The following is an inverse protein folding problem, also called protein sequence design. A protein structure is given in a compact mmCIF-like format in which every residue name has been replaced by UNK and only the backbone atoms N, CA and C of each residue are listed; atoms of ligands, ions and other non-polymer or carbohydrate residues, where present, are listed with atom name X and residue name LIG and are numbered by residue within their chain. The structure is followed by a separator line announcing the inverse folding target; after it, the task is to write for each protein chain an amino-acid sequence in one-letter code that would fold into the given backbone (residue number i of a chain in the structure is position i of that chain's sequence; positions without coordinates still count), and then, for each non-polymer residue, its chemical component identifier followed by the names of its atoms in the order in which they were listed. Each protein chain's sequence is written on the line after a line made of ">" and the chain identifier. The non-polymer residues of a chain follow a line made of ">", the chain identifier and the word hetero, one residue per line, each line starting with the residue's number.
data_IF_667099399035
#
_entry.id   IF_667099399035
#
_cell.length_a   1.000
_cell.length_b   1.000
_cell.length_c   1.000
_cell.angle_alpha   90.00
_cell.angle_beta   90.00
_cell.angle_gamma   90.00
#
_symmetry.space_group_name_H-M   'P 1'
#
loop_
_entity.id
_entity.type
_entity.pdbx_description
1 polymer ?
#
# COMPACT_ATOMS: atom_id res chain seq x y z
N UNK A 1 -18.00 -18.47 -25.71
CA UNK A 1 -17.22 -17.11 -25.39
C UNK A 1 -16.37 -16.75 -24.62
N UNK A 2 -15.36 -16.85 -24.37
CA UNK A 2 -14.09 -16.44 -23.35
C UNK A 2 -14.47 -15.74 -22.84
N UNK A 3 -15.13 -14.87 -21.93
CA UNK A 3 -14.81 -13.72 -21.03
C UNK A 3 -13.21 -13.44 -20.15
N UNK A 4 -12.41 -13.07 -21.21
CA UNK A 4 -11.11 -13.12 -20.93
C UNK A 4 -10.38 -12.06 -19.81
N UNK A 5 -11.16 -12.76 -18.43
CA UNK A 5 -10.49 -12.58 -17.01
C UNK A 5 -8.62 -12.92 -17.30
N UNK A 6 -7.96 -11.74 -17.37
CA UNK A 6 -6.51 -12.05 -16.52
C UNK A 6 -6.60 -12.73 -15.79
N UNK A 7 -5.54 -13.86 -16.24
CA UNK A 7 -5.02 -14.87 -15.12
C UNK A 7 -4.21 -14.30 -14.30
N UNK A 8 -4.59 -14.80 -12.80
CA UNK A 8 -3.62 -14.21 -11.71
C UNK A 8 -2.60 -15.38 -11.65
N UNK A 9 -2.09 -14.91 -11.35
CA UNK A 9 -0.93 -15.97 -10.08
C UNK A 9 -0.56 -15.60 -9.02
N UNK A 10 -0.03 -16.25 -8.26
CA UNK A 10 0.26 -16.03 -6.88
C UNK A 10 1.41 -16.39 -6.26
N UNK A 11 1.88 -16.27 -5.49
CA UNK A 11 3.31 -16.75 -4.39
C UNK A 11 3.49 -16.00 -3.49
N UNK A 12 4.38 -16.75 -2.12
CA UNK A 12 4.49 -16.13 -0.75
C UNK A 12 5.39 -15.53 -0.59
N UNK A 13 5.77 -14.80 0.22
CA UNK A 13 7.13 -14.20 0.53
C UNK A 13 6.87 -14.07 2.45
N UNK A 14 8.43 -14.90 2.76
CA UNK A 14 8.54 -14.63 4.19
C UNK A 14 8.58 -13.31 4.47
N UNK A 15 8.21 -12.41 4.93
CA UNK A 15 9.19 -11.03 5.97
C UNK A 15 9.16 -11.09 6.87
N UNK A 16 10.22 -10.38 7.77
CA UNK A 16 10.51 -10.28 9.39
C UNK A 16 9.50 -9.66 9.53
N UNK A 17 8.55 -9.23 9.17
CA UNK A 17 7.42 -8.68 9.79
C UNK A 17 5.79 -9.44 10.00
N UNK A 18 5.96 -10.30 9.42
CA UNK A 18 4.87 -11.34 9.16
C UNK A 18 4.74 -12.00 7.41
N UNK A 19 4.04 -12.96 6.83
CA UNK A 19 3.94 -13.46 5.91
C UNK A 19 3.01 -12.69 4.65
N UNK A 20 3.42 -12.91 3.45
CA UNK A 20 3.13 -11.79 2.31
C UNK A 20 2.71 -12.62 1.57
N UNK A 21 1.05 -12.65 0.85
CA UNK A 21 0.48 -13.12 -0.31
C UNK A 21 0.86 -12.22 -1.52
N UNK A 22 1.41 -12.45 -2.44
CA UNK A 22 1.69 -11.51 -3.96
C UNK A 22 0.65 -11.63 -4.94
N UNK A 23 0.50 -10.97 -5.61
CA UNK A 23 -0.44 -11.41 -6.74
C UNK A 23 -0.34 -10.67 -7.68
N UNK A 24 0.24 -11.24 -9.25
CA UNK A 24 0.04 -10.83 -10.47
C UNK A 24 -0.49 -11.11 -11.69
N UNK A 25 -0.95 -10.19 -12.78
CA UNK A 25 -1.24 -10.73 -13.45
C UNK A 25 -0.17 -11.06 -15.01
N UNK A 26 -0.74 -10.48 -15.80
CA UNK A 26 0.43 -10.42 -17.26
C UNK A 26 0.74 -9.24 -17.59
N UNK A 27 -0.06 -8.65 -16.43
CA UNK A 27 0.73 -6.62 -16.91
C UNK A 27 1.24 -5.92 -15.96
N UNK A 28 0.90 -6.70 -14.25
CA UNK A 28 1.74 -6.01 -13.24
C UNK A 28 1.47 -6.64 -12.18
N UNK A 29 1.52 -6.19 -11.07
CA UNK A 29 1.44 -7.03 -9.69
C UNK A 29 0.23 -5.97 -9.50
N UNK A 30 -1.07 -6.79 -8.99
CA UNK A 30 -2.51 -6.56 -8.95
C UNK A 30 -3.04 -6.80 -7.16
N UNK A 31 -1.98 -7.50 -6.71
CA UNK A 31 -1.78 -7.84 -4.64
C UNK A 31 -0.63 -7.82 -4.23
N UNK A 32 -0.53 -7.23 -2.74
CA UNK A 32 0.49 -7.44 -1.81
C UNK A 32 -0.34 -7.28 -0.61
N UNK A 33 -0.14 -8.83 0.49
CA UNK A 33 -1.22 -7.85 1.35
C UNK A 33 -0.25 -9.20 2.24
N UNK A 34 -0.38 -8.56 3.79
CA UNK A 34 0.45 -9.39 4.85
C UNK A 34 -1.02 -10.56 5.16
N UNK A 35 -0.72 -11.03 6.14
CA UNK A 35 -1.61 -12.54 5.89
C UNK A 35 -2.18 -12.23 7.31
N UNK A 36 -3.63 -11.68 7.64
CA UNK A 36 -4.48 -11.26 8.28
C UNK A 36 -4.87 -10.11 8.39
N UNK A 37 -4.41 -9.14 7.42
CA UNK A 37 -4.32 -8.07 7.02
C UNK A 37 -5.88 -7.45 7.27
N UNK A 38 -6.52 -6.47 7.61
CA UNK A 38 -7.81 -6.24 6.69
C UNK A 38 -8.21 -6.29 5.26
N UNK A 39 -9.04 -6.60 4.89
CA UNK A 39 -9.32 -6.63 3.08
C UNK A 39 -8.09 -7.56 2.21
N UNK A 40 -7.54 -8.45 2.95
CA UNK A 40 -6.41 -9.42 2.77
C UNK A 40 -7.42 -9.88 1.56
N UNK A 41 -6.46 -10.06 0.30
CA UNK A 41 -7.28 -10.96 -1.21
C UNK A 41 -7.93 -10.50 -1.31
N UNK A 42 -9.04 -9.31 -0.95
CA UNK A 42 -10.01 -9.14 -1.49
C UNK A 42 -10.48 -8.68 -3.01
N UNK A 43 -9.24 -8.30 -3.48
CA UNK A 43 -9.84 -8.67 -5.14
C UNK A 43 -8.76 -9.28 -5.51
N UNK A 44 -8.39 -10.52 -5.08
CA UNK A 44 -7.89 -11.63 -5.61
C UNK A 44 -9.48 -12.19 -6.05
N UNK A 45 -9.23 -13.13 -7.51
CA UNK A 45 -10.22 -13.95 -7.99
C UNK A 45 -9.99 -15.19 -7.45
N UNK A 46 -11.50 -15.91 -7.47
CA UNK A 46 -11.48 -17.14 -6.77
C UNK A 46 -10.28 -18.49 -7.59
N UNK A 47 -10.41 -18.10 -8.98
CA UNK A 47 -9.70 -19.05 -9.84
C UNK A 47 -8.33 -17.91 -10.13
N UNK A 48 -7.19 -18.35 -9.18
CA UNK A 48 -5.82 -18.18 -9.07
C UNK A 48 -4.78 -19.22 -9.07
N UNK A 49 -3.86 -18.55 -9.64
CA UNK A 49 -2.65 -20.07 -10.07
C UNK A 49 -1.63 -19.21 -9.05
N UNK A 50 -1.22 -20.39 -8.27
CA UNK A 50 -0.09 -20.97 -7.25
C UNK A 50 1.24 -21.11 -8.42
N UNK A 51 1.70 -20.05 -9.06
CA UNK A 51 2.76 -19.60 -9.55
C UNK A 51 3.24 -18.80 -9.69
N UNK A 52 4.97 -18.71 -9.37
CA UNK A 52 5.95 -17.68 -9.44
C UNK A 52 6.00 -17.00 -11.38
N UNK A 53 6.12 -16.03 -10.95
CA UNK A 53 5.81 -15.47 -13.06
C UNK A 53 7.05 -14.38 -12.58
N UNK A 54 7.78 -13.87 -13.63
CA UNK A 54 8.48 -12.74 -13.63
C UNK A 54 8.26 -11.60 -13.00
N UNK A 55 7.09 -11.17 -12.62
CA UNK A 55 6.40 -9.86 -11.89
C UNK A 55 6.58 -10.13 -10.76
N UNK A 56 6.12 -11.10 -10.48
CA UNK A 56 6.46 -11.66 -8.96
C UNK A 56 7.95 -12.11 -8.76
N UNK A 57 8.79 -12.67 -9.29
CA UNK A 57 10.12 -12.69 -8.48
C UNK A 57 10.82 -11.07 -8.49
N UNK A 58 10.41 -10.24 -9.47
CA UNK A 58 10.39 -9.08 -9.20
C UNK A 58 10.16 -8.09 -8.19
N UNK A 59 9.09 -8.63 -7.92
CA UNK A 59 8.42 -8.22 -6.78
C UNK A 59 9.05 -8.58 -5.51
N UNK A 60 9.51 -10.16 -5.46
CA UNK A 60 10.12 -10.26 -4.27
C UNK A 60 11.86 -9.64 -4.21
N UNK A 61 12.25 -9.39 -5.55
CA UNK A 61 13.57 -9.08 -5.20
C UNK A 61 13.49 -7.62 -4.36
N UNK A 62 12.78 -6.97 -4.92
CA UNK A 62 12.27 -5.49 -4.83
C UNK A 62 11.80 -5.71 -3.03
N UNK A 63 11.03 -6.73 -1.99
CA UNK A 63 11.04 -6.77 -0.84
C UNK A 63 12.40 -7.15 -0.18
N UNK A 64 13.26 -7.69 -1.06
CA UNK A 64 14.32 -8.46 -0.61
C UNK A 64 15.05 -6.87 -0.16
N UNK A 65 15.49 -6.14 -1.03
CA UNK A 65 15.61 -4.57 -0.82
C UNK A 65 15.69 -4.17 -0.14
N UNK A 66 14.23 -4.04 0.09
CA UNK A 66 13.31 -2.89 1.24
C UNK A 66 13.44 -3.55 2.64
N UNK A 67 13.34 -5.12 2.64
CA UNK A 67 13.55 -5.30 4.21
C UNK A 67 14.89 -5.75 5.01
N UNK A 68 16.00 -5.39 3.86
CA UNK A 68 17.54 -4.71 4.01
C UNK A 68 17.78 -3.93 4.62
N UNK A 69 16.21 -3.34 4.49
CA UNK A 69 16.75 -1.25 5.22
C UNK A 69 17.65 -0.30 4.30
N UNK A 70 17.36 -0.77 2.85
CA UNK A 70 17.83 -0.42 2.10
C UNK A 70 16.26 0.22 0.80
N UNK A 71 16.42 1.43 0.54
CA UNK A 71 15.40 2.20 -0.56
C UNK A 71 15.59 1.18 -1.92
N UNK A 72 14.59 0.35 -2.52
CA UNK A 72 14.45 0.54 -3.45
C UNK A 72 14.35 1.02 -5.17
N UNK A 73 15.67 0.74 -5.64
CA UNK A 73 15.79 1.89 -7.14
C UNK A 73 15.14 1.50 -8.31
N UNK A 74 13.88 0.58 -7.80
CA UNK A 74 13.05 0.72 -9.26
C UNK A 74 11.83 -0.01 -8.61
N UNK A 75 10.51 -0.23 -9.65
CA UNK A 75 9.50 -0.15 -9.10
C UNK A 75 9.08 -1.50 -9.80
N UNK A 76 8.43 -2.70 -9.82
CA UNK A 76 7.63 -3.90 -10.36
C UNK A 76 7.01 -3.04 -10.80
N UNK A 77 6.14 -3.65 -12.15
CA UNK A 77 4.93 -3.25 -12.91
C UNK A 77 3.74 -3.43 -12.01
N UNK A 78 2.92 -2.55 -11.79
CA UNK A 78 1.48 -2.36 -10.81
C UNK A 78 0.70 -2.06 -12.30
N UNK A 79 -0.25 -3.09 -11.09
CA UNK A 79 -1.72 -3.18 -12.06
C UNK A 79 -2.72 -3.48 -10.94
N UNK A 80 -2.67 -2.47 -10.39
CA UNK A 80 -4.02 -2.28 -9.09
C UNK A 80 -5.63 -2.25 -10.25
N UNK A 81 -6.06 -2.68 -9.60
CA UNK A 81 -7.76 -3.26 -10.31
C UNK A 81 -8.99 -2.54 -9.11
N UNK A 82 -8.58 -1.05 -9.07
CA UNK A 82 -9.98 -0.27 -8.13
C UNK A 82 -9.95 0.30 -8.87
N UNK A 83 -10.87 1.36 -8.32
CA UNK A 83 -11.93 2.88 -8.77
C UNK A 83 -10.93 3.61 -8.83
N UNK A 84 -11.00 4.87 -10.14
CA UNK A 84 -10.33 5.96 -10.46
C UNK A 84 -9.75 6.96 -9.14
N UNK A 85 -10.91 7.20 -8.30
CA UNK A 85 -10.40 7.96 -6.91
C UNK A 85 -9.73 7.12 -6.22
N UNK A 86 -9.44 5.81 -6.20
CA UNK A 86 -8.67 5.33 -5.38
C UNK A 86 -7.09 5.20 -6.04
N UNK A 87 -7.35 5.01 -7.26
CA UNK A 87 -5.87 4.99 -8.16
C UNK A 87 -5.36 6.73 -7.80
N UNK A 88 -5.98 7.63 -8.12
CA UNK A 88 -5.84 8.99 -8.03
C UNK A 88 -4.85 9.13 -6.73
N UNK A 89 -5.69 8.49 -5.15
CA UNK A 89 -4.96 8.67 -4.76
C UNK A 89 -3.56 7.99 -4.27
N UNK A 90 -3.82 6.43 -4.61
CA UNK A 90 -2.85 6.25 -4.44
C UNK A 90 -0.80 6.34 -6.06
N UNK A 91 -1.24 7.21 -6.45
CA UNK A 91 -0.31 7.95 -7.12
C UNK A 91 0.34 8.80 -7.03
N UNK A 92 -0.60 9.02 -5.45
CA UNK A 92 0.18 10.69 -4.37
C UNK A 92 0.97 9.68 -3.93
N UNK A 93 0.63 8.27 -3.02
CA UNK A 93 1.18 7.90 -1.94
C UNK A 93 2.50 6.93 -2.71
N UNK A 94 2.45 7.29 -4.31
CA UNK A 94 3.73 6.29 -4.51
C UNK A 94 4.85 7.84 -4.84
N UNK A 95 4.71 8.99 -4.46
CA UNK A 95 5.73 10.44 -4.75
C UNK A 95 5.97 10.34 -3.34
N UNK A 96 5.48 9.48 -2.49
CA UNK A 96 6.05 10.05 -1.18
C UNK A 96 7.19 9.38 -0.81
N UNK A 97 8.42 10.17 -0.95
CA UNK A 97 9.64 9.28 -0.30
C UNK A 97 10.09 8.86 0.51
N UNK A 98 10.80 7.62 0.47
CA UNK A 98 11.35 6.81 1.64
C UNK A 98 12.10 7.59 2.76
N UNK A 99 11.17 7.05 3.68
CA UNK A 99 11.27 7.69 5.10
C UNK A 99 10.95 9.08 5.12
N UNK A 100 10.18 9.64 4.53
CA UNK A 100 9.28 10.63 4.68
C UNK A 100 7.49 10.35 5.06
N UNK A 101 6.62 10.68 5.57
CA UNK A 101 5.53 10.82 5.90
C UNK A 101 4.60 12.30 5.56
N UNK A 102 3.21 11.77 5.23
CA UNK A 102 2.23 12.67 4.32
C UNK A 102 0.89 12.67 5.21
N UNK A 103 0.47 13.77 5.27
CA UNK A 103 -1.07 13.56 6.17
C UNK A 103 -2.06 13.54 5.26
N UNK A 104 -3.16 12.62 5.72
CA UNK A 104 -4.30 12.37 4.99
C UNK A 104 -4.97 14.16 4.47
N UNK A 105 -4.84 14.90 5.17
CA UNK A 105 -5.57 16.17 4.90
C UNK A 105 -4.38 16.95 3.46
N UNK A 106 -3.23 16.39 3.53
CA UNK A 106 -2.27 17.16 2.42
C UNK A 106 -2.64 16.21 1.17
N UNK A 107 -2.75 15.33 1.37
CA UNK A 107 -3.65 14.39 0.11
C UNK A 107 -4.67 14.66 -0.52
N UNK A 108 -5.74 15.04 0.42
CA UNK A 108 -7.02 15.55 0.14
C UNK A 108 -6.92 17.01 -0.21
N UNK A 109 -6.12 18.03 0.50
CA UNK A 109 -5.25 19.22 -0.81
C UNK A 109 -5.30 19.09 -1.69
N UNK A 110 -4.04 17.83 -2.16
CA UNK A 110 -3.34 17.74 -3.87
C UNK A 110 -4.39 17.24 -5.03
N UNK A 111 -5.55 16.25 -4.61
CA UNK A 111 -6.80 15.73 -5.00
C UNK A 111 -7.68 17.06 -5.15
N UNK A 112 -8.03 17.86 -4.15
CA UNK A 112 -9.11 18.52 -4.65
C UNK A 112 -8.68 19.77 -5.62
N UNK A 113 -7.15 20.10 -5.88
CA UNK A 113 -6.55 20.79 -6.94
C UNK A 113 -6.28 20.15 -8.28
N UNK A 114 -6.28 18.80 -7.98
CA UNK A 114 -6.14 17.74 -9.27
C UNK A 114 -7.59 17.99 -10.01
N UNK A 115 -8.58 18.08 -9.00
CA UNK A 115 -9.93 17.72 -9.86
C UNK A 115 -10.52 19.44 -9.38
N UNK A 116 -9.96 20.47 -9.31
CA UNK A 116 -10.54 21.97 -9.41
C UNK A 116 -11.57 21.85 -8.46
N UNK A 117 -11.73 21.45 -7.83
CA UNK A 117 -12.56 21.57 -6.35
C UNK A 117 -12.16 21.92 -5.15
N UNK A 118 -13.22 23.02 -4.52
CA UNK A 118 -12.71 23.57 -3.17
C UNK A 118 -12.39 22.95 -2.10
N UNK A 119 -12.27 21.66 -1.93
CA UNK A 119 -13.10 20.69 -0.97
C UNK A 119 -12.95 19.19 -1.62
N UNK A 120 -11.67 18.46 -0.98
CA UNK A 120 -11.60 16.90 -0.55
C UNK A 120 -11.80 16.78 0.88
N UNK A 121 -12.56 14.87 0.92
CA UNK A 121 -12.65 14.72 2.22
C UNK A 121 -11.13 14.02 2.80
N UNK A 122 -11.17 14.43 3.90
CA UNK A 122 -9.56 13.37 4.25
C UNK A 122 -10.30 11.83 4.83
N UNK A 123 -11.63 11.57 5.23
CA UNK A 123 -11.93 10.39 5.29
C UNK A 123 -11.99 9.69 4.10
N UNK A 124 -12.59 10.28 2.64
CA UNK A 124 -12.84 9.65 1.90
C UNK A 124 -11.45 9.16 1.29
N UNK A 125 -10.60 10.00 1.42
CA UNK A 125 -8.70 9.78 1.52
C UNK A 125 -8.70 8.86 2.03
N UNK A 126 -8.76 8.98 3.19
CA UNK A 126 -8.79 7.59 4.12
C UNK A 126 -9.45 6.68 3.78
N UNK A 127 -9.95 6.38 3.08
CA UNK A 127 -10.76 4.78 2.64
C UNK A 127 -10.09 4.37 1.68
N UNK A 128 -9.57 5.31 0.52
CA UNK A 128 -8.92 4.96 -0.64
C UNK A 128 -7.46 4.25 -0.08
N UNK A 129 -6.60 4.65 1.01
CA UNK A 129 -5.63 4.83 1.46
C UNK A 129 -5.54 3.73 2.47
N UNK A 130 -6.56 3.03 3.02
CA UNK A 130 -7.13 1.69 3.66
C UNK A 130 -7.43 0.79 2.79
N UNK A 131 -8.00 0.93 1.56
CA UNK A 131 -7.97 -0.09 0.99
C UNK A 131 -7.06 -0.82 -0.24
N UNK A 132 -5.71 0.21 -0.01
CA UNK A 132 -4.07 -0.39 -0.94
C UNK A 132 -4.33 -1.72 -1.05
N UNK A 133 -4.58 -2.24 -2.11
CA UNK A 133 -4.05 -3.31 -2.50
C UNK A 133 -2.83 -3.95 -2.61
N UNK A 134 -2.14 -3.19 -2.94
CA UNK A 134 -0.50 -3.02 -2.98
C UNK A 134 0.08 -2.52 -1.69
N UNK A 135 0.64 -3.42 -0.51
CA UNK A 135 1.10 -2.70 0.48
C UNK A 135 2.23 -2.59 0.33
N UNK A 136 3.02 -2.00 0.99
CA UNK A 136 4.74 -1.21 0.83
C UNK A 136 4.68 -0.48 0.05
N UNK A 137 4.80 -1.25 -0.97
CA UNK A 137 5.35 -0.58 -2.14
C UNK A 137 4.95 0.21 -2.82
N UNK A 138 3.01 0.69 -2.74
CA UNK A 138 2.03 2.00 -2.73
C UNK A 138 2.11 2.33 -1.18
N UNK A 139 2.73 3.06 -0.92
CA UNK A 139 3.01 3.42 0.53
C UNK A 139 2.08 4.13 1.61
N UNK A 140 1.19 3.22 1.71
CA UNK A 140 -0.05 3.67 2.62
C UNK A 140 0.81 3.61 4.10
N UNK A 141 1.80 3.04 4.35
CA UNK A 141 2.27 2.91 6.06
C UNK A 141 2.96 4.34 6.12
N UNK A 142 3.16 5.04 4.97
CA UNK A 142 3.73 6.74 5.09
C UNK A 142 2.33 7.74 5.24
N UNK A 143 1.67 7.13 5.31
CA UNK A 143 0.41 8.33 5.47
C UNK A 143 0.12 8.19 7.02
N UNK A 144 -0.21 9.68 7.38
CA UNK A 144 -0.42 9.67 8.97
C UNK A 144 -1.59 11.23 9.38
N UNK A 145 -1.79 10.70 10.30
CA UNK A 145 -3.07 11.65 10.95
C UNK A 145 -2.17 13.04 11.12
N UNK A 146 -3.37 14.19 11.32
CA UNK A 146 -3.04 15.53 11.75
C UNK A 146 -1.91 15.33 13.05
N UNK A 147 -0.93 16.07 13.10
CA UNK A 147 -0.02 16.13 13.71
C UNK A 147 0.88 14.75 14.11
N UNK A 148 1.11 13.59 13.41
CA UNK A 148 1.67 13.00 13.45
C UNK A 148 1.42 11.71 14.14
N UNK A 149 -0.53 11.89 14.12
CA UNK A 149 -0.73 10.80 14.43
C UNK A 149 -0.97 9.45 13.89
N UNK A 150 -0.28 7.77 14.20
CA UNK A 150 -0.29 6.81 14.02
C UNK A 150 -1.72 6.21 13.79
N UNK A 151 -2.54 6.50 12.99
CA UNK A 151 -4.07 5.68 12.76
C UNK A 151 -3.79 5.08 11.21
N UNK A 152 -4.44 4.21 11.68
CA UNK A 152 -5.62 3.38 10.20
C UNK A 152 -4.03 3.07 9.02
N UNK A 153 -3.92 1.64 9.55
CA UNK A 153 -2.91 0.81 8.81
C UNK A 153 -3.26 -0.69 8.77
N UNK A 154 -3.92 -1.06 7.65
CA UNK A 154 -4.49 -2.62 7.42
C UNK A 154 -3.86 -3.57 7.58
N UNK A 155 -2.52 -3.62 7.55
CA UNK A 155 -1.78 -4.40 8.36
C UNK A 155 -1.53 -4.52 10.00
N UNK A 156 -2.05 -3.18 10.69
CA UNK A 156 -2.17 -3.14 11.95
C UNK A 156 -1.07 -2.25 12.53
N UNK A 157 -1.15 -1.41 13.22
CA UNK A 157 0.06 -0.29 14.11
C UNK A 157 1.42 -0.53 14.11
N UNK A 158 1.35 -1.93 14.61
CA UNK A 158 2.30 -2.29 14.86
C UNK A 158 3.43 -2.62 13.58
N UNK A 159 3.02 -2.68 12.74
CA UNK A 159 3.53 -3.39 11.44
C UNK A 159 3.66 -1.85 10.82
N UNK A 160 2.72 -0.82 10.37
CA UNK A 160 3.08 0.23 9.88
C UNK A 160 4.23 1.27 11.04
N UNK A 161 4.35 0.79 12.11
CA UNK A 161 5.59 1.55 13.25
C UNK A 161 7.03 1.29 12.45
N UNK A 162 6.68 -0.89 12.29
CA UNK A 162 8.13 -1.31 12.05
C UNK A 162 8.58 -1.09 10.69
N UNK A 163 7.65 -0.78 9.42
CA UNK A 163 7.68 0.04 8.21
C UNK A 163 8.00 1.07 8.22
N UNK A 164 7.86 2.21 9.14
CA UNK A 164 8.62 3.47 9.10
C UNK A 164 9.70 3.33 9.70
N UNK A 165 10.21 2.71 10.85
CA UNK A 165 11.64 2.71 11.51
C UNK A 165 12.47 1.98 10.50
N UNK A 166 11.90 0.83 10.05
CA UNK A 166 12.82 0.03 9.00
C UNK A 166 13.75 1.41 7.54
N UNK A 167 12.51 2.22 7.23
CA UNK A 167 12.56 3.35 6.20
C UNK A 167 13.50 4.47 7.25
N UNK A 168 13.92 4.52 8.09
CA UNK A 168 14.45 5.35 9.04
C UNK A 168 13.66 6.80 9.37
N UNK A 169 12.26 6.34 9.15
CA UNK A 169 11.53 7.57 9.06
C UNK A 169 11.47 8.04 10.72
N UNK A 170 12.23 9.76 11.04
CA UNK A 170 12.10 10.58 12.02
C UNK A 170 10.64 10.04 13.33
N UNK A 171 10.94 9.68 13.91
CA UNK A 171 9.70 9.41 14.80
C UNK A 171 9.26 10.18 16.10
N UNK A 172 9.98 11.09 15.79
CA UNK A 172 9.75 11.79 17.29
C UNK A 172 8.28 12.53 17.23
N UNK A 173 8.06 12.71 16.35
CA UNK A 173 6.70 13.66 15.96
C UNK A 173 5.45 13.08 16.01
N UNK A 174 5.75 11.35 15.69
CA UNK A 174 5.34 10.23 15.82
C UNK A 174 3.80 9.81 16.93
N UNK A 175 3.11 9.57 16.73
CA UNK A 175 2.15 9.04 18.46
C UNK A 175 1.30 7.82 18.02
N UNK A 176 1.11 7.07 19.00
CA UNK A 176 -0.12 6.30 19.15
C UNK A 176 -1.14 7.14 19.67
N UNK A 177 -1.87 7.47 19.13
CA UNK A 177 -3.19 7.68 19.72
C UNK A 177 -4.05 7.42 20.53
N UNK A 178 -3.99 7.88 22.22
CA UNK A 178 -4.88 7.13 23.27
C UNK A 178 -6.82 6.71 23.38
N UNK A 179 -7.49 7.56 22.28
CA UNK A 179 -8.28 7.31 21.71
C UNK A 179 -8.09 7.54 20.26
N UNK A 180 -8.85 6.76 19.11
CA UNK A 180 -8.43 7.50 17.97
C UNK A 180 -9.73 6.10 17.16
N UNK A 181 -10.21 6.57 16.08
CA UNK A 181 -11.40 5.80 15.30
C UNK A 181 -9.71 4.85 14.13
N UNK A 182 -9.30 3.64 14.54
CA UNK A 182 -8.89 2.73 13.63
C UNK A 182 -9.99 3.31 12.19
N UNK A 183 -9.26 3.52 10.95
CA UNK A 183 -10.35 3.73 10.13
C UNK A 183 -10.34 2.15 9.26
#
# INVERSE_FOLDING_TARGET
>A
MNVGGNMVYTCKYKSLIGDILLAADEIGLTGLWFEGQKYFGNTLPDKHIPQETEILTEAKKWLDVYFSGEEPKFTPPLHPTSSVFRQEVWKILLQIPYGQTITYGEIARRIAVMKNTSHMSAQAVGGAVGHNEISIIIPCHRVVGTNGSLTGYAGGIDKKISLLKLEHTDMSRLFIPKKGTAL
#
